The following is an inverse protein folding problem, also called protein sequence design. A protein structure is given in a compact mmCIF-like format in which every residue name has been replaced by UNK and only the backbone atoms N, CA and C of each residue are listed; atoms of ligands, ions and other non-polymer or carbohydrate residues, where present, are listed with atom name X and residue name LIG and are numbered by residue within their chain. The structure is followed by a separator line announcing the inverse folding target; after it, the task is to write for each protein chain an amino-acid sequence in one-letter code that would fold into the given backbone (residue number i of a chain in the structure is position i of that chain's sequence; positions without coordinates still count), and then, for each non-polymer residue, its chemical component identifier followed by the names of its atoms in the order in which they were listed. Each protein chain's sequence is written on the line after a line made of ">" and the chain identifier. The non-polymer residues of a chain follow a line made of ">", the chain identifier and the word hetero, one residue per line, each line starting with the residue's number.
data_IF_975069026730
#
_entry.id   IF_975069026730
#
_cell.length_a   1.000
_cell.length_b   1.000
_cell.length_c   1.000
_cell.angle_alpha   90.00
_cell.angle_beta   90.00
_cell.angle_gamma   90.00
#
_symmetry.space_group_name_H-M   'P 1'
#
loop_
_entity.id
_entity.type
_entity.pdbx_description
1 polymer ?
#
# COMPACT_ATOMS: atom_id res chain seq x y z
N UNK A 1 5.12 -36.52 -12.42
CA UNK A 1 3.80 -36.24 -11.03
C UNK A 1 4.48 -35.28 -10.57
N UNK A 2 5.38 -35.27 -9.77
CA UNK A 2 5.42 -33.82 -9.13
C UNK A 2 5.56 -32.43 -9.56
N UNK A 3 6.38 -32.60 -11.17
CA UNK A 3 6.74 -31.36 -11.48
C UNK A 3 5.47 -31.40 -12.24
N UNK A 4 4.80 -32.39 -13.02
CA UNK A 4 2.86 -31.94 -13.44
C UNK A 4 2.29 -31.35 -12.55
N UNK A 5 2.36 -31.52 -11.20
CA UNK A 5 1.62 -31.53 -10.13
C UNK A 5 1.84 -29.41 -10.02
N UNK A 6 3.07 -29.36 -10.06
CA UNK A 6 3.87 -27.88 -9.74
C UNK A 6 3.36 -26.81 -11.27
N UNK A 7 3.33 -27.74 -12.81
CA UNK A 7 3.14 -27.17 -13.64
C UNK A 7 2.05 -26.66 -13.57
N UNK A 8 0.81 -27.94 -13.27
CA UNK A 8 -0.71 -27.28 -13.65
C UNK A 8 -0.93 -26.19 -12.56
N UNK A 9 -0.41 -26.46 -10.90
CA UNK A 9 -0.88 -25.29 -10.07
C UNK A 9 -0.76 -23.85 -10.00
N UNK A 10 0.98 -24.02 -11.56
CA UNK A 10 1.43 -22.20 -11.68
C UNK A 10 0.26 -22.01 -12.98
N UNK A 11 -0.36 -23.18 -13.67
CA UNK A 11 -1.17 -22.87 -14.53
C UNK A 11 -2.61 -22.24 -14.40
N UNK A 12 -2.98 -23.36 -13.53
CA UNK A 12 -4.13 -23.01 -12.76
C UNK A 12 -4.20 -21.23 -11.76
N UNK A 13 -3.01 -20.66 -10.79
CA UNK A 13 -2.87 -19.79 -10.60
C UNK A 13 -3.07 -18.26 -11.37
N UNK A 14 -1.88 -18.82 -12.71
CA UNK A 14 -2.28 -17.63 -13.85
C UNK A 14 -3.65 -17.58 -14.32
N UNK A 15 -4.34 -18.47 -14.82
CA UNK A 15 -5.37 -18.65 -15.46
C UNK A 15 -6.57 -18.18 -14.17
N UNK A 16 -6.38 -18.26 -13.08
CA UNK A 16 -7.31 -17.43 -11.79
C UNK A 16 -6.97 -16.02 -11.95
N UNK A 17 -5.92 -15.83 -12.17
CA UNK A 17 -5.58 -14.05 -12.10
C UNK A 17 -6.13 -13.34 -13.16
N UNK A 18 -6.03 -14.04 -14.66
CA UNK A 18 -6.83 -13.61 -15.83
C UNK A 18 -8.19 -13.56 -15.61
N UNK A 19 -8.79 -14.36 -14.72
CA UNK A 19 -10.54 -14.56 -14.65
C UNK A 19 -11.10 -13.44 -14.65
N UNK A 20 -12.25 -12.72 -15.58
CA UNK A 20 -13.53 -11.95 -15.06
C UNK A 20 -13.68 -12.24 -13.58
N UNK A 21 -14.67 -11.47 -12.88
CA UNK A 21 -15.24 -12.40 -11.66
C UNK A 21 -16.20 -11.24 -11.90
N UNK A 22 -17.51 -11.60 -11.47
CA UNK A 22 -18.85 -10.74 -11.66
C UNK A 22 -19.06 -10.44 -10.01
N UNK A 23 -19.03 -9.13 -9.81
CA UNK A 23 -18.61 -9.07 -8.32
C UNK A 23 -20.48 -8.15 -8.14
N UNK A 24 -21.11 -8.71 -6.76
CA UNK A 24 -22.04 -7.96 -6.23
C UNK A 24 -22.48 -6.78 -5.86
N UNK A 25 -22.41 -5.46 -6.69
CA UNK A 25 -22.01 -3.96 -6.30
C UNK A 25 -23.56 -3.72 -5.70
N UNK A 26 -23.52 -3.36 -4.17
CA UNK A 26 -24.76 -2.87 -3.72
C UNK A 26 -23.93 -1.27 -3.07
N UNK A 27 -22.67 -1.56 -2.71
CA UNK A 27 -22.35 -0.28 -1.84
C UNK A 27 -20.96 0.24 -2.37
N UNK A 28 -21.01 1.43 -3.04
CA UNK A 28 -19.83 2.22 -3.60
C UNK A 28 -19.14 3.11 -2.93
N UNK A 29 -18.05 3.19 -2.41
CA UNK A 29 -16.99 4.06 -1.62
C UNK A 29 -16.14 5.02 -2.48
N UNK A 30 -16.50 6.38 -2.43
CA UNK A 30 -15.99 7.39 -3.40
C UNK A 30 -14.98 7.44 -2.41
N UNK A 31 -13.57 7.53 -3.14
CA UNK A 31 -12.01 8.47 -2.07
C UNK A 31 -11.57 9.40 -3.26
N UNK A 32 -11.58 10.55 -3.00
CA UNK A 32 -11.20 11.35 -3.69
C UNK A 32 -9.83 12.63 -2.72
N UNK A 33 -9.41 13.40 -2.87
CA UNK A 33 -9.04 14.16 -2.31
C UNK A 33 -9.74 15.83 -2.06
N UNK A 34 -10.24 15.59 -0.61
CA UNK A 34 -11.19 16.80 -0.65
C UNK A 34 -10.62 18.58 -0.88
N UNK A 35 -9.44 18.78 -1.10
CA UNK A 35 -8.67 19.85 -0.78
C UNK A 35 -8.34 20.28 -2.72
N UNK A 36 -8.65 19.80 -3.68
CA UNK A 36 -8.83 20.12 -4.92
C UNK A 36 -9.91 20.28 -5.42
N UNK A 37 -10.67 21.48 -5.88
CA UNK A 37 -11.75 21.90 -6.18
C UNK A 37 -12.10 20.57 -7.83
N UNK A 38 -10.76 20.74 -8.52
CA UNK A 38 -11.39 20.34 -9.75
C UNK A 38 -11.82 18.51 -9.66
N UNK A 39 -10.56 17.98 -8.63
CA UNK A 39 -11.73 16.38 -7.89
C UNK A 39 -12.87 16.60 -7.57
N UNK A 40 -13.34 17.85 -6.76
CA UNK A 40 -14.58 17.88 -6.31
C UNK A 40 -15.74 17.46 -7.50
N UNK A 41 -15.34 18.72 -8.24
CA UNK A 41 -16.57 18.44 -9.61
C UNK A 41 -16.21 17.21 -10.25
N UNK A 42 -15.68 16.58 -10.25
CA UNK A 42 -14.95 15.38 -10.78
C UNK A 42 -16.31 13.98 -10.40
N UNK A 43 -15.67 14.28 -8.93
CA UNK A 43 -16.24 13.58 -7.93
C UNK A 43 -18.10 13.50 -8.55
N UNK A 44 -18.55 14.74 -8.25
CA UNK A 44 -20.19 15.12 -8.43
C UNK A 44 -20.19 14.58 -10.02
N UNK A 45 -19.65 14.85 -10.87
CA UNK A 45 -19.77 14.15 -12.22
C UNK A 45 -19.97 12.98 -12.06
N UNK A 46 -19.31 12.24 -11.30
CA UNK A 46 -19.20 10.52 -11.57
C UNK A 46 -19.83 10.06 -10.09
N UNK A 47 -20.76 11.04 -9.38
CA UNK A 47 -21.71 11.00 -8.71
C UNK A 47 -23.46 10.57 -9.13
N UNK A 48 -22.88 11.85 -9.49
CA UNK A 48 -24.69 12.15 -10.65
C UNK A 48 -24.72 10.90 -11.78
N UNK A 49 -23.80 10.23 -12.61
CA UNK A 49 -24.04 9.46 -13.45
C UNK A 49 -23.67 7.95 -12.37
N UNK A 50 -23.38 8.00 -11.56
CA UNK A 50 -23.70 6.46 -10.48
C UNK A 50 -25.25 6.59 -10.65
N UNK A 51 -25.85 7.43 -9.50
CA UNK A 51 -26.90 7.65 -9.26
C UNK A 51 -27.88 7.25 -10.41
N UNK A 52 -27.61 7.70 -11.26
CA UNK A 52 -28.52 7.75 -12.66
C UNK A 52 -28.52 6.24 -14.13
N UNK A 53 -27.63 5.73 -13.11
CA UNK A 53 -26.93 4.15 -13.57
C UNK A 53 -28.30 3.66 -14.02
N UNK A 54 -28.71 3.07 -14.72
CA UNK A 54 -29.76 1.81 -14.53
C UNK A 54 -28.84 0.68 -15.52
N UNK A 55 -28.52 0.27 -14.45
CA UNK A 55 -27.71 -1.63 -15.04
C UNK A 55 -29.07 -2.40 -15.58
N UNK A 56 -28.44 -3.23 -16.68
CA UNK A 56 -29.50 -4.13 -17.27
C UNK A 56 -30.02 -5.22 -16.26
N UNK A 57 -29.97 -5.04 -15.00
CA UNK A 57 -30.74 -6.14 -13.82
C UNK A 57 -31.34 -4.88 -13.08
N UNK A 58 -31.75 -3.61 -13.43
CA UNK A 58 -32.89 -2.49 -12.63
C UNK A 58 -31.88 -2.11 -10.97
N UNK A 59 -30.49 -2.80 -11.14
CA UNK A 59 -30.15 -2.32 -9.66
C UNK A 59 -29.50 -0.86 -9.27
N UNK A 60 -29.90 -0.65 -8.43
CA UNK A 60 -29.49 0.79 -7.83
C UNK A 60 -28.20 0.68 -6.80
N UNK A 61 -27.04 1.49 -7.28
CA UNK A 61 -26.24 1.49 -6.04
C UNK A 61 -26.16 2.84 -5.33
N UNK A 62 -26.24 2.55 -3.80
CA UNK A 62 -25.44 3.21 -2.63
C UNK A 62 -23.79 3.68 -3.11
N UNK A 63 -24.17 5.56 -3.14
CA UNK A 63 -23.33 5.92 -3.19
C UNK A 63 -22.54 6.38 -2.16
N UNK A 64 -21.69 5.91 -1.66
CA UNK A 64 -20.73 7.08 -0.38
C UNK A 64 -19.98 7.75 -0.72
N UNK A 65 -19.69 9.39 -0.01
CA UNK A 65 -18.70 9.90 -0.83
C UNK A 65 -18.33 10.70 0.62
N UNK A 66 -17.13 11.46 0.75
CA UNK A 66 -16.37 11.78 2.39
C UNK A 66 -17.46 12.73 2.35
N UNK A 67 -17.73 12.83 4.32
CA UNK A 67 -18.56 13.64 4.68
C UNK A 67 -18.08 15.07 4.63
N UNK A 68 -16.84 15.46 4.60
CA UNK A 68 -16.85 16.89 4.07
C UNK A 68 -17.24 17.58 3.17
N UNK A 69 -17.78 16.79 2.08
CA UNK A 69 -18.95 17.15 1.13
C UNK A 69 -19.83 17.72 1.40
N UNK A 70 -20.23 17.18 2.15
CA UNK A 70 -21.74 18.19 3.09
C UNK A 70 -21.58 19.50 2.92
N UNK A 71 -20.25 19.98 3.27
CA UNK A 71 -19.78 21.81 3.71
C UNK A 71 -18.96 22.63 2.08
N UNK A 72 -19.90 21.53 0.78
CA UNK A 72 -18.37 22.22 -0.28
C UNK A 72 -19.59 22.30 -1.24
N UNK A 73 -19.91 23.81 -1.75
CA UNK A 73 -20.26 24.20 -2.72
C UNK A 73 -19.84 23.78 -3.66
N UNK A 74 -18.95 23.70 -4.43
CA UNK A 74 -18.47 23.00 -5.61
C UNK A 74 -18.90 21.81 -5.88
N UNK A 75 -19.55 21.31 -4.75
CA UNK A 75 -20.30 19.06 -4.65
C UNK A 75 -21.39 19.45 -5.18
N UNK A 76 -22.18 20.85 -4.27
CA UNK A 76 -23.45 21.03 -4.50
C UNK A 76 -24.14 19.98 -4.42
N UNK A 77 -24.44 19.55 -2.60
CA UNK A 77 -25.31 17.72 -2.67
C UNK A 77 -26.95 18.25 -2.61
N UNK A 78 -27.60 19.25 -2.53
CA UNK A 78 -28.89 19.74 -2.35
C UNK A 78 -29.28 19.87 -4.26
N UNK A 79 -28.61 20.15 -4.78
CA UNK A 79 -28.72 20.49 -6.44
C UNK A 79 -28.70 18.83 -6.99
N UNK A 80 -27.92 17.97 -6.77
CA UNK A 80 -28.04 16.75 -6.89
C UNK A 80 -28.94 15.73 -6.67
N UNK A 81 -29.50 15.94 -5.40
CA UNK A 81 -30.72 15.22 -4.21
C UNK A 81 -31.68 16.06 -5.48
N UNK A 82 -32.10 17.45 -5.49
CA UNK A 82 -33.21 17.79 -6.61
C UNK A 82 -33.39 17.75 -7.93
N UNK A 83 -32.21 16.70 -8.60
CA UNK A 83 -32.33 16.21 -9.98
C UNK A 83 -33.55 14.94 -9.92
N UNK A 84 -33.44 14.20 -8.85
CA UNK A 84 -34.59 13.32 -8.28
C UNK A 84 -34.64 12.95 -7.20
N UNK A 85 -35.48 12.84 -6.53
CA UNK A 85 -35.95 12.43 -5.39
C UNK A 85 -35.32 10.72 -5.19
N UNK A 86 -35.61 10.43 -5.94
CA UNK A 86 -34.56 8.88 -5.70
C UNK A 86 -33.54 8.90 -5.30
N UNK A 87 -32.46 9.87 -5.44
CA UNK A 87 -31.32 10.28 -5.51
C UNK A 87 -30.72 9.85 -3.50
N UNK A 88 -32.10 11.04 -2.65
CA UNK A 88 -31.82 10.78 -1.67
C UNK A 88 -31.27 9.38 -0.58
N UNK A 89 -31.90 8.38 -1.28
CA UNK A 89 -32.00 7.01 -0.66
C UNK A 89 -30.45 6.83 -0.65
N UNK A 90 -29.87 7.01 -1.93
CA UNK A 90 -28.65 6.44 -2.65
C UNK A 90 -27.42 6.82 -1.97
N UNK A 91 -27.50 8.59 -2.10
CA UNK A 91 -26.19 9.25 -2.10
C UNK A 91 -26.32 9.50 -0.45
N UNK A 92 -25.18 8.53 0.33
CA UNK A 92 -24.54 8.86 1.36
C UNK A 92 -23.16 9.31 1.86
N UNK A 93 -22.98 9.36 2.72
CA UNK A 93 -22.04 10.01 3.26
C UNK A 93 -20.85 8.89 4.42
N UNK A 94 -19.50 8.92 3.54
CA UNK A 94 -18.70 8.32 4.99
C UNK A 94 -17.52 9.05 5.83
N UNK A 95 -17.35 8.61 6.90
CA UNK A 95 -16.24 8.77 7.89
C UNK A 95 -15.43 8.07 8.10
N UNK A 96 -14.08 8.31 8.79
CA UNK A 96 -13.03 7.15 8.66
C UNK A 96 -13.07 6.37 9.87
N UNK A 97 -14.06 6.80 11.06
CA UNK A 97 -14.73 5.57 11.45
C UNK A 97 -15.33 4.17 11.17
N UNK A 98 -16.49 4.83 10.31
CA UNK A 98 -17.43 4.42 9.45
C UNK A 98 -16.34 2.63 8.52
N UNK A 99 -15.65 3.28 8.26
CA UNK A 99 -14.96 2.82 6.98
C UNK A 99 -13.77 1.60 8.04
N UNK A 100 -13.44 2.01 8.85
CA UNK A 100 -12.43 1.52 10.23
C UNK A 100 -13.41 0.32 10.95
N UNK A 101 -14.46 0.22 11.33
CA UNK A 101 -15.78 -0.08 12.09
C UNK A 101 -16.39 -1.36 11.29
N UNK A 102 -16.71 -0.84 9.77
CA UNK A 102 -17.66 -1.30 9.16
C UNK A 102 -17.37 -1.39 7.69
N UNK A 103 -15.95 -2.15 7.13
CA UNK A 103 -15.21 -1.23 5.73
C UNK A 103 -16.04 -2.80 5.10
N UNK A 104 -16.80 -4.06 5.92
CA UNK A 104 -17.59 -4.90 5.18
C UNK A 104 -18.73 -4.54 4.80
N UNK A 105 -19.32 -3.15 4.82
CA UNK A 105 -20.47 -2.79 4.38
C UNK A 105 -20.03 -2.38 2.62
N UNK A 106 -18.76 -2.09 2.42
CA UNK A 106 -18.80 -1.25 0.86
C UNK A 106 -18.27 -2.47 -0.22
N UNK A 107 -18.70 -2.76 -1.24
CA UNK A 107 -18.50 -3.46 -2.28
C UNK A 107 -17.39 -3.61 -3.30
N UNK A 108 -17.19 -2.13 -3.05
CA UNK A 108 -16.40 -1.51 -4.15
C UNK A 108 -15.58 0.00 -4.12
N UNK A 109 -14.51 0.22 -4.34
CA UNK A 109 -13.94 1.60 -4.29
C UNK A 109 -14.01 1.96 -5.66
N UNK A 110 -14.06 3.29 -5.47
CA UNK A 110 -13.70 4.38 -6.79
C UNK A 110 -12.52 4.73 -6.08
N UNK A 111 -11.32 5.20 -6.49
CA UNK A 111 -10.99 6.39 -6.46
C UNK A 111 -10.40 7.44 -7.21
N UNK A 112 -10.33 8.67 -7.10
CA UNK A 112 -10.27 9.86 -8.39
C UNK A 112 -8.94 10.73 -7.62
N UNK A 113 -7.75 10.09 -7.99
CA UNK A 113 -6.63 10.95 -7.79
C UNK A 113 -4.87 10.28 -8.69
N UNK A 114 -3.97 10.35 -7.95
CA UNK A 114 -3.04 9.50 -8.15
C UNK A 114 -2.32 8.32 -7.21
N UNK A 115 -1.48 7.61 -7.25
CA UNK A 115 -1.14 6.33 -6.22
C UNK A 115 -1.09 7.09 -4.79
N UNK A 116 -0.73 8.15 -4.78
CA UNK A 116 -1.34 8.39 -3.34
C UNK A 116 -2.63 8.57 -2.52
N UNK A 117 -3.98 8.55 -3.36
CA UNK A 117 -4.98 8.30 -3.50
C UNK A 117 -5.34 6.50 -2.96
N UNK A 118 -4.68 5.90 -3.88
CA UNK A 118 -4.66 4.63 -3.90
C UNK A 118 -3.93 4.03 -2.63
N UNK A 119 -2.87 4.81 -1.93
CA UNK A 119 -2.49 4.11 -0.63
C UNK A 119 -3.12 4.50 0.47
N UNK A 120 -3.76 5.55 0.28
CA UNK A 120 -5.14 6.39 1.25
C UNK A 120 -6.01 5.03 1.27
N UNK A 121 -6.61 4.46 0.34
CA UNK A 121 -7.68 3.62 0.54
C UNK A 121 -6.90 2.35 1.21
N UNK A 122 -5.60 2.09 0.85
CA UNK A 122 -4.66 0.80 1.32
C UNK A 122 -4.88 1.32 3.08
N UNK A 123 -4.32 2.41 3.51
CA UNK A 123 -4.51 2.95 5.25
C UNK A 123 -5.78 2.88 5.68
N UNK A 124 -7.12 3.09 4.71
CA UNK A 124 -8.34 3.08 5.54
C UNK A 124 -8.84 1.78 6.14
N UNK A 125 -8.66 1.09 4.80
CA UNK A 125 -8.95 -0.37 5.35
C UNK A 125 -7.77 -1.35 5.66
N UNK A 126 -7.64 -1.74 7.39
CA UNK A 126 -6.48 -2.34 7.80
C UNK A 126 -6.99 -3.55 7.76
N UNK A 127 -7.98 -3.88 7.24
CA UNK A 127 -8.51 -5.79 6.99
C UNK A 127 -8.73 -5.88 5.79
N UNK A 128 -9.81 -6.24 5.90
CA UNK A 128 -10.34 -6.98 4.35
C UNK A 128 -10.86 -5.54 3.52
N UNK A 129 -10.26 -5.42 2.16
CA UNK A 129 -10.18 -4.26 1.62
C UNK A 129 -11.40 -4.82 -0.09
N UNK A 130 -12.52 -4.04 -0.01
CA UNK A 130 -12.93 -3.79 -1.48
C UNK A 130 -12.06 -4.07 -2.98
N UNK A 131 -12.81 -4.69 -3.70
CA UNK A 131 -11.93 -4.14 -5.33
C UNK A 131 -11.76 -2.82 -5.20
N UNK A 132 -10.60 -2.40 -5.97
CA UNK A 132 -10.13 -0.98 -5.66
C UNK A 132 -9.89 -0.58 -7.62
N UNK A 133 -10.90 0.22 -8.12
CA UNK A 133 -11.09 1.04 -9.58
C UNK A 133 -10.22 2.58 -9.15
N UNK A 134 -9.25 2.60 -9.56
CA UNK A 134 -8.41 3.94 -9.71
C UNK A 134 -8.32 4.51 -10.60
N UNK A 135 -9.30 5.42 -11.09
CA UNK A 135 -8.76 6.73 -12.30
C UNK A 135 -8.11 7.80 -11.46
N UNK A 136 -7.12 7.75 -12.66
CA UNK A 136 -6.22 9.00 -12.82
C UNK A 136 -6.41 10.19 -13.31
N UNK A 137 -6.03 11.47 -13.25
CA UNK A 137 -6.65 12.62 -13.75
C UNK A 137 -5.74 13.71 -14.80
N UNK A 138 -4.69 12.80 -15.22
CA UNK A 138 -3.25 13.07 -15.82
C UNK A 138 -2.46 11.79 -16.09
N UNK A 139 -1.45 11.61 -16.46
CA UNK A 139 -0.08 10.82 -15.84
C UNK A 139 -0.87 9.30 -15.48
N UNK A 140 -0.99 8.70 -16.04
CA UNK A 140 -1.19 7.44 -15.34
C UNK A 140 -0.26 7.01 -14.05
N UNK A 141 -1.00 6.60 -13.10
CA UNK A 141 -0.07 6.00 -11.76
C UNK A 141 0.79 4.84 -11.75
N UNK A 142 1.78 4.50 -11.31
CA UNK A 142 1.75 2.32 -11.13
C UNK A 142 0.44 2.01 -10.70
N UNK A 143 -0.53 2.81 -9.61
CA UNK A 143 -1.70 2.20 -9.22
C UNK A 143 -2.74 2.65 -9.44
N UNK A 144 -3.11 3.94 -9.92
CA UNK A 144 -3.64 4.50 -10.46
C UNK A 144 -3.98 4.21 -12.27
N UNK A 145 -4.63 3.55 -12.74
CA UNK A 145 -4.22 2.83 -14.18
C UNK A 145 -5.50 3.27 -15.11
N UNK A 146 -6.45 3.35 -14.63
CA UNK A 146 -7.91 3.95 -15.64
C UNK A 146 -7.46 5.63 -15.93
N UNK A 147 -7.69 6.29 -16.81
CA UNK A 147 -8.04 7.39 -17.42
C UNK A 147 -9.57 8.11 -17.24
N UNK A 148 -9.99 9.05 -16.15
CA UNK A 148 -10.89 9.59 -15.71
C UNK A 148 -12.03 10.03 -17.04
N UNK A 149 -11.28 10.64 -18.28
CA UNK A 149 -11.82 10.73 -19.53
C UNK A 149 -13.15 9.76 -19.87
N UNK A 150 -12.62 8.19 -19.84
CA UNK A 150 -13.31 6.96 -20.34
C UNK A 150 -14.14 6.58 -19.22
N UNK A 151 -14.23 6.95 -18.01
CA UNK A 151 -14.65 6.73 -16.71
C UNK A 151 -16.29 5.90 -17.20
N UNK A 152 -16.46 6.10 -17.81
CA UNK A 152 -18.16 5.65 -18.53
C UNK A 152 -18.66 4.32 -18.78
N UNK A 153 -18.11 4.61 -19.86
CA UNK A 153 -17.52 3.45 -20.66
C UNK A 153 -16.89 2.64 -19.93
N UNK A 154 -15.81 2.70 -19.12
CA UNK A 154 -15.45 1.90 -18.18
C UNK A 154 -15.68 0.82 -16.93
N UNK A 155 -17.10 2.09 -16.73
CA UNK A 155 -17.63 1.41 -15.58
C UNK A 155 -18.67 0.40 -16.03
N UNK A 156 -19.64 0.87 -17.26
CA UNK A 156 -20.48 0.23 -17.89
C UNK A 156 -19.93 -1.48 -18.10
N UNK A 157 -18.62 -1.40 -18.64
CA UNK A 157 -18.08 -2.59 -18.59
C UNK A 157 -17.93 -3.30 -17.76
N UNK A 158 -17.34 -2.81 -16.47
CA UNK A 158 -17.11 -3.25 -14.94
C UNK A 158 -18.58 -4.18 -14.93
N UNK A 159 -19.54 -3.26 -14.90
CA UNK A 159 -21.05 -3.48 -13.97
C UNK A 159 -21.39 -5.07 -14.91
N UNK A 160 -21.05 -4.66 -16.04
CA UNK A 160 -21.96 -5.95 -17.23
C UNK A 160 -20.96 -6.96 -17.14
N UNK A 161 -19.54 -6.72 -17.60
CA UNK A 161 -18.83 -8.27 -17.50
C UNK A 161 -17.87 -8.54 -16.35
N UNK A 162 -18.24 -7.93 -16.03
CA UNK A 162 -16.91 -8.17 -14.44
C UNK A 162 -15.49 -7.58 -14.48
N UNK A 163 -15.11 -8.01 -13.53
CA UNK A 163 -13.46 -7.16 -13.18
C UNK A 163 -12.41 -8.19 -13.48
N UNK A 164 -11.66 -8.13 -13.69
CA UNK A 164 -9.87 -8.61 -13.35
C UNK A 164 -9.07 -7.83 -11.97
N UNK A 165 -9.09 -8.73 -10.84
CA UNK A 165 -8.68 -8.53 -9.93
C UNK A 165 -7.25 -9.08 -9.64
N UNK A 166 -6.40 -8.29 -9.13
CA UNK A 166 -4.67 -8.80 -8.85
C UNK A 166 -4.76 -8.31 -7.47
N UNK A 167 -4.25 -9.38 -6.64
CA UNK A 167 -4.18 -9.29 -5.29
C UNK A 167 -2.78 -8.81 -5.00
N UNK A 168 -2.33 -7.47 -4.66
CA UNK A 168 -1.49 -6.93 -4.34
C UNK A 168 -1.03 -7.64 -2.76
N UNK A 169 0.20 -7.61 -2.28
CA UNK A 169 1.07 -7.90 -1.42
C UNK A 169 0.80 -6.44 -0.50
N UNK A 170 0.36 -7.02 1.06
CA UNK A 170 1.05 -6.48 2.11
C UNK A 170 1.48 -6.38 3.20
N UNK A 171 2.19 -5.81 3.72
CA UNK A 171 3.39 -6.17 4.71
C UNK A 171 2.13 -5.61 6.45
N UNK A 172 2.56 -6.84 7.37
CA UNK A 172 2.07 -6.24 8.86
C UNK A 172 3.22 -6.30 9.48
N UNK A 173 3.20 -4.93 9.36
CA UNK A 173 4.25 -4.44 10.35
C UNK A 173 4.00 -4.18 11.81
N UNK A 174 4.94 -4.57 13.16
CA UNK A 174 4.48 -4.35 14.04
C UNK A 174 5.64 -3.96 15.29
N UNK A 175 5.17 -2.67 15.32
CA UNK A 175 6.27 -2.52 16.54
C UNK A 175 6.20 -2.88 17.86
N UNK A 176 7.36 -3.46 18.45
CA UNK A 176 8.01 -4.29 19.11
C UNK A 176 8.58 -2.97 20.59
N UNK A 177 7.79 -3.38 21.81
CA UNK A 177 8.48 -2.41 22.74
C UNK A 177 9.20 -3.06 23.88
N UNK A 178 10.38 -2.70 24.22
CA UNK A 178 10.71 -3.31 25.35
C UNK A 178 9.95 -3.44 26.46
N UNK A 179 9.64 -4.55 27.38
CA UNK A 179 9.14 -4.61 29.00
C UNK A 179 10.20 -4.10 30.05
N UNK A 180 9.44 -2.68 29.64
CA UNK A 180 10.32 -1.71 31.58
C UNK A 180 9.74 -2.57 32.44
N UNK A 181 10.90 -3.65 33.04
CA UNK A 181 10.47 -4.44 34.75
C UNK A 181 11.24 -3.17 35.69
N UNK A 182 9.81 -2.88 36.28
CA UNK A 182 10.46 -1.73 37.92
C UNK A 182 11.62 -1.79 38.37
N UNK A 183 12.19 -3.25 38.39
CA UNK A 183 13.30 -3.46 39.41
C UNK A 183 14.48 -3.48 38.51
N UNK A 184 14.54 -3.24 37.44
CA UNK A 184 15.95 -3.39 37.06
C UNK A 184 16.13 -2.25 35.81
N UNK A 185 16.98 -1.46 36.50
CA UNK A 185 17.35 -0.04 35.59
C UNK A 185 18.85 -0.35 35.50
N UNK A 186 19.15 -1.23 35.93
CA UNK A 186 20.59 -1.60 35.73
C UNK A 186 20.99 -2.75 34.88
N UNK A 187 19.56 -3.65 34.57
CA UNK A 187 20.16 -5.09 33.85
C UNK A 187 20.03 -4.91 32.49
N UNK A 188 19.33 -3.28 32.03
CA UNK A 188 19.70 -3.54 30.21
C UNK A 188 20.82 -3.22 29.52
N UNK A 189 21.96 -3.21 30.44
CA UNK A 189 23.36 -2.63 29.22
C UNK A 189 24.18 -4.17 29.12
N UNK A 190 23.41 -5.54 29.57
CA UNK A 190 24.24 -6.83 29.82
C UNK A 190 23.34 -7.51 28.82
N UNK A 191 22.15 -7.17 28.19
CA UNK A 191 20.85 -8.04 27.28
C UNK A 191 21.74 -7.67 26.15
N UNK A 192 21.48 -8.93 25.36
CA UNK A 192 22.07 -9.21 24.04
C UNK A 192 20.33 -9.10 23.00
N UNK A 193 20.47 -8.38 22.06
CA UNK A 193 18.95 -7.96 21.42
C UNK A 193 19.14 -9.46 20.55
N UNK A 194 20.24 -10.11 20.34
CA UNK A 194 20.21 -11.41 19.48
C UNK A 194 19.14 -12.66 20.30
N UNK A 195 19.82 -12.62 21.82
CA UNK A 195 18.70 -13.38 22.93
C UNK A 195 17.83 -13.23 23.38
N UNK A 196 17.15 -11.52 23.08
CA UNK A 196 15.51 -11.21 23.62
C UNK A 196 15.29 -11.88 22.07
N UNK A 197 15.22 -11.82 21.06
CA UNK A 197 14.34 -11.61 19.72
C UNK A 197 14.35 -13.51 19.81
N UNK A 198 15.79 -14.18 20.17
CA UNK A 198 15.03 -15.44 20.08
C UNK A 198 14.77 -16.09 21.35
N UNK A 199 14.56 -15.54 22.34
CA UNK A 199 13.59 -15.67 23.82
C UNK A 199 12.29 -15.66 23.50
N UNK A 200 12.07 -14.55 22.84
CA UNK A 200 10.80 -14.10 21.74
C UNK A 200 9.97 -15.80 20.93
N UNK A 201 10.98 -16.06 20.11
CA UNK A 201 10.70 -16.93 19.41
C UNK A 201 10.31 -18.63 19.69
N UNK A 202 11.28 -18.71 21.18
CA UNK A 202 11.23 -19.73 22.06
C UNK A 202 10.02 -20.19 22.42
N UNK A 203 8.93 -18.85 23.03
CA UNK A 203 8.10 -19.29 23.65
C UNK A 203 7.00 -19.18 22.90
N UNK A 204 6.53 -18.29 21.72
CA UNK A 204 5.69 -18.48 20.98
C UNK A 204 5.02 -16.92 22.11
N UNK A 205 5.34 -16.54 22.59
CA UNK A 205 4.52 -14.82 23.34
C UNK A 205 6.26 -14.57 23.30
N UNK A 206 5.93 -13.01 23.18
CA UNK A 206 7.10 -11.96 23.55
C UNK A 206 7.53 -11.98 25.08
N UNK A 207 8.62 -12.52 25.55
CA UNK A 207 8.56 -12.60 26.93
C UNK A 207 9.00 -11.22 27.52
N UNK A 208 10.34 -10.61 26.30
CA UNK A 208 11.33 -9.45 26.10
C UNK A 208 10.41 -7.95 26.30
N UNK A 209 9.61 -8.03 24.84
CA UNK A 209 8.99 -6.89 24.48
C UNK A 209 7.55 -7.12 24.56
N UNK A 210 6.71 -5.68 23.83
CA UNK A 210 5.34 -5.91 23.76
C UNK A 210 4.73 -6.03 22.54
N UNK A 211 3.43 -5.75 22.21
CA UNK A 211 3.27 -5.31 20.67
C UNK A 211 2.48 -4.16 21.36
N UNK A 212 2.57 -3.14 20.46
CA UNK A 212 1.98 -1.97 20.78
C UNK A 212 1.50 -1.15 19.44
N UNK A 213 1.52 -1.08 18.31
CA UNK A 213 1.10 -0.57 17.17
C UNK A 213 1.35 -1.54 15.74
N UNK A 214 0.30 -1.92 15.19
CA UNK A 214 0.43 -2.60 13.78
C UNK A 214 -0.56 -2.05 12.74
N UNK A 215 0.53 -1.41 11.52
CA UNK A 215 -0.26 -1.33 10.13
C UNK A 215 0.12 -2.11 9.46
N UNK A 216 -0.76 -2.07 8.45
CA UNK A 216 -0.91 -2.87 7.12
C UNK A 216 -0.50 -1.91 6.21
N UNK A 217 0.49 -2.27 5.22
CA UNK A 217 0.86 -1.19 4.38
C UNK A 217 1.38 -1.41 2.74
N UNK A 218 1.30 -1.00 1.91
CA UNK A 218 1.40 -1.67 0.63
C UNK A 218 2.72 -1.93 -0.34
N UNK A 219 2.92 -0.21 0.57
CA UNK A 219 4.33 -0.15 -0.17
C UNK A 219 5.37 -0.07 0.43
N UNK A 220 5.89 0.32 1.66
CA UNK A 220 7.12 0.19 2.29
C UNK A 220 6.76 0.76 3.80
N UNK A 221 8.19 0.03 4.52
CA UNK A 221 7.77 0.44 5.75
C UNK A 221 9.61 0.95 5.96
N UNK A 222 9.92 2.66 6.47
CA UNK A 222 11.31 2.83 6.18
C UNK A 222 11.58 3.38 7.61
N UNK A 223 12.78 2.61 7.87
CA UNK A 223 13.19 3.16 9.34
C UNK A 223 14.56 3.96 8.97
N UNK A 224 14.57 5.34 9.26
CA UNK A 224 15.48 6.00 9.14
C UNK A 224 15.76 6.56 10.44
N UNK A 225 17.60 7.68 10.34
CA UNK A 225 17.71 8.70 11.62
C UNK A 225 17.13 9.87 12.04
N UNK A 226 15.56 10.21 11.36
CA UNK A 226 15.01 11.15 11.93
C UNK A 226 15.60 12.44 11.79
N UNK A 227 15.44 13.36 13.17
CA UNK A 227 16.39 14.76 12.66
C UNK A 227 17.38 14.43 13.33
N UNK A 228 18.07 13.09 13.82
CA UNK A 228 19.47 12.96 14.37
C UNK A 228 20.38 13.25 13.52
N UNK A 229 21.93 13.64 13.33
CA UNK A 229 22.59 14.21 12.56
C UNK A 229 23.85 12.30 12.28
N UNK A 230 23.75 11.93 13.40
CA UNK A 230 24.20 10.65 13.19
C UNK A 230 23.48 9.53 12.85
N UNK A 231 24.72 8.83 11.84
CA UNK A 231 24.15 7.83 10.92
C UNK A 231 22.92 6.58 11.54
N UNK A 232 21.61 6.07 10.99
CA UNK A 232 21.67 5.21 12.02
C UNK A 232 22.27 3.81 12.18
N UNK A 233 22.39 3.40 13.60
CA UNK A 233 22.85 2.05 13.58
C UNK A 233 21.62 1.00 14.09
N UNK A 234 21.67 0.20 13.05
CA UNK A 234 20.48 -0.94 12.91
C UNK A 234 20.63 -2.35 12.91
N UNK A 235 19.96 -3.37 13.49
CA UNK A 235 20.53 -4.22 13.34
C UNK A 235 19.21 -5.35 12.74
N UNK A 236 19.69 -6.06 11.37
CA UNK A 236 18.23 -6.86 10.86
C UNK A 236 18.55 -7.88 10.88
N UNK A 237 17.32 -8.60 10.74
CA UNK A 237 17.39 -10.47 11.05
C UNK A 237 16.50 -10.70 10.68
N UNK A 238 16.85 -12.15 9.86
CA UNK A 238 15.42 -12.56 8.89
C UNK A 238 15.41 -14.00 9.57
N UNK A 239 14.08 -14.34 10.07
CA UNK A 239 13.77 -15.75 10.54
C UNK A 239 14.50 -15.61 12.16
N UNK A 240 14.56 -14.65 12.55
CA UNK A 240 15.50 -14.83 14.01
C UNK A 240 16.65 -14.71 14.03
N UNK A 241 17.15 -14.76 12.82
CA UNK A 241 18.67 -14.57 12.67
C UNK A 241 19.14 -13.87 12.20
N UNK A 242 20.50 -13.13 12.71
CA UNK A 242 21.06 -12.02 12.49
C UNK A 242 21.32 -11.72 11.17
N UNK A 243 21.37 -11.30 10.14
CA UNK A 243 21.76 -11.01 9.12
C UNK A 243 22.76 -10.07 8.37
N UNK A 244 22.69 -9.19 9.00
CA UNK A 244 23.36 -7.92 9.24
C UNK A 244 23.50 -6.58 9.89
N UNK A 245 24.26 -5.53 10.39
CA UNK A 245 24.07 -4.84 10.96
C UNK A 245 24.17 -3.67 10.01
N UNK A 246 23.14 -2.66 10.08
CA UNK A 246 23.04 -1.40 9.10
C UNK A 246 23.34 -0.25 9.14
N UNK A 247 24.52 0.91 8.79
CA UNK A 247 25.30 1.80 9.35
C UNK A 247 24.90 2.81 7.77
N UNK A 248 24.09 3.39 8.29
CA UNK A 248 23.20 4.00 7.05
C UNK A 248 22.37 5.49 7.37
N UNK A 249 21.59 6.47 5.99
CA UNK A 249 20.70 6.98 6.60
C UNK A 249 19.32 6.40 7.20
N UNK A 250 18.75 5.41 6.98
CA UNK A 250 18.18 4.21 6.92
C UNK A 250 18.06 2.84 6.10
N UNK A 251 16.98 2.42 6.21
CA UNK A 251 16.92 1.60 5.09
C UNK A 251 15.04 1.15 4.74
N UNK A 252 15.00 0.88 3.80
CA UNK A 252 13.65 0.57 3.09
C UNK A 252 13.11 -0.83 3.03
N UNK A 253 11.97 -1.02 3.46
CA UNK A 253 11.53 -2.62 3.23
C UNK A 253 10.28 -2.57 2.61
N UNK A 254 10.55 -2.90 1.44
CA UNK A 254 9.30 -2.77 0.28
C UNK A 254 8.87 -3.58 -0.03
N UNK A 255 7.52 -3.98 -0.37
CA UNK A 255 6.53 -4.70 -1.42
C UNK A 255 7.13 -5.19 -2.95
N UNK A 256 6.75 -5.84 -3.50
CA UNK A 256 6.83 -5.79 -4.90
C UNK A 256 6.27 -4.57 -5.50
N UNK A 257 4.69 -4.19 -5.09
CA UNK A 257 4.21 -3.03 -5.37
C UNK A 257 4.88 -1.68 -5.16
N UNK A 258 5.41 -1.69 -4.12
CA UNK A 258 6.19 -0.50 -3.60
C UNK A 258 7.39 -0.48 -4.45
N UNK A 259 8.05 -1.55 -5.12
CA UNK A 259 9.56 -1.24 -5.89
C UNK A 259 9.87 0.13 -6.80
N UNK A 260 8.33 0.57 -6.86
CA UNK A 260 8.02 1.90 -8.11
C UNK A 260 8.25 2.95 -7.54
N UNK A 261 8.23 3.19 -5.68
CA UNK A 261 8.28 4.05 -4.89
C UNK A 261 9.26 4.43 -4.59
N UNK A 262 9.35 4.51 -2.88
CA UNK A 262 10.61 5.19 -2.62
C UNK A 262 11.63 3.92 -2.78
N UNK A 263 11.42 2.45 -2.50
CA UNK A 263 12.88 1.92 -2.35
C UNK A 263 13.49 2.10 -3.94
N UNK A 264 12.63 2.27 -5.10
CA UNK A 264 13.12 2.37 -6.75
C UNK A 264 13.94 3.87 -6.02
N UNK A 265 13.98 5.06 -5.60
CA UNK A 265 14.53 5.92 -5.47
C UNK A 265 16.08 5.89 -4.05
N UNK A 266 15.74 4.92 -3.57
CA UNK A 266 16.70 4.18 -2.33
C UNK A 266 17.66 3.59 -3.63
N UNK A 267 17.68 3.15 -4.65
CA UNK A 267 18.78 2.54 -5.71
C UNK A 267 18.47 0.81 -5.60
N UNK A 268 17.13 0.52 -5.05
CA UNK A 268 16.49 -0.71 -5.14
C UNK A 268 15.85 -1.84 -6.76
N UNK A 269 16.25 -2.75 -6.58
CA UNK A 269 15.23 -3.21 -7.86
C UNK A 269 14.11 -2.74 -8.49
N UNK A 270 13.79 -2.80 -9.21
CA UNK A 270 12.21 -3.21 -9.85
C UNK A 270 11.76 -4.84 -9.87
N UNK A 271 10.64 -4.99 -9.39
CA UNK A 271 10.22 -5.84 -9.19
C UNK A 271 8.49 -6.18 -9.26
N UNK A 272 8.14 -7.15 -10.39
CA UNK A 272 6.78 -6.97 -10.50
C UNK A 272 6.12 -7.85 -9.52
N UNK A 273 4.81 -7.19 -9.32
CA UNK A 273 3.69 -7.05 -8.20
C UNK A 273 3.33 -8.42 -8.31
N UNK A 274 3.58 -9.65 -8.70
CA UNK A 274 3.23 -11.36 -8.41
C UNK A 274 4.39 -11.87 -8.01
N UNK A 275 5.74 -11.36 -8.20
CA UNK A 275 6.65 -11.73 -7.32
C UNK A 275 6.59 -11.55 -5.76
N UNK A 276 6.58 -12.95 -5.13
CA UNK A 276 6.25 -13.45 -3.65
C UNK A 276 8.00 -12.77 -3.33
N UNK A 277 7.93 -11.43 -2.60
CA UNK A 277 9.35 -11.19 -2.48
C UNK A 277 9.25 -9.98 -1.63
N UNK A 278 10.38 -9.85 -0.96
CA UNK A 278 10.94 -8.88 0.21
C UNK A 278 11.74 -7.75 -0.45
N UNK A 279 11.26 -6.65 -0.21
CA UNK A 279 12.69 -5.74 -0.97
C UNK A 279 13.28 -5.23 -0.12
N UNK A 280 14.65 -5.15 0.15
CA UNK A 280 15.51 -4.35 1.32
C UNK A 280 16.47 -3.98 0.86
N UNK A 281 16.19 -2.53 0.88
CA UNK A 281 17.03 -1.21 0.12
C UNK A 281 17.57 -0.15 1.11
N UNK A 282 18.64 -0.45 1.22
CA UNK A 282 20.08 0.71 2.19
C UNK A 282 19.48 1.92 1.43
N UNK A 283 19.48 3.19 2.87
CA UNK A 283 19.55 4.27 2.68
C UNK A 283 20.62 4.72 2.20
N UNK A 284 21.66 5.42 2.06
CA UNK A 284 22.81 5.78 1.25
C UNK A 284 23.72 5.30 2.64
N UNK A 285 23.94 4.16 2.40
CA UNK A 285 24.50 3.32 3.32
C UNK A 285 26.16 3.88 2.95
N UNK A 286 27.11 3.78 4.33
CA UNK A 286 28.03 3.79 4.33
C UNK A 286 29.10 2.89 3.70
N UNK A 287 28.76 1.51 4.14
CA UNK A 287 29.35 0.77 3.74
C UNK A 287 29.17 0.27 1.71
N UNK A 288 30.00 -0.13 0.94
CA UNK A 288 29.38 0.03 -0.67
C UNK A 288 28.89 -1.71 -0.38
N UNK A 289 29.63 -1.92 0.23
CA UNK A 289 29.24 -3.69 0.59
C UNK A 289 27.82 -4.19 0.69
N UNK A 290 26.98 -3.62 1.22
CA UNK A 290 25.28 -3.05 1.19
C UNK A 290 25.10 -3.02 0.47
N UNK A 291 23.91 -3.75 -0.47
CA UNK A 291 23.93 -3.76 -1.86
C UNK A 291 21.84 -3.91 -1.78
N UNK A 292 21.05 -3.78 -2.11
CA UNK A 292 19.69 -4.06 -2.44
C UNK A 292 19.61 -5.51 -2.26
N UNK A 293 18.59 -6.05 -1.71
CA UNK A 293 18.77 -7.39 -2.01
C UNK A 293 17.17 -7.98 -1.52
N UNK A 294 16.59 -8.99 -2.40
CA UNK A 294 15.61 -9.81 -2.33
C UNK A 294 15.34 -10.93 -1.20
N UNK A 295 14.51 -11.09 -0.73
CA UNK A 295 14.06 -12.09 0.24
C UNK A 295 12.82 -12.96 -0.13
N UNK A 296 12.65 -14.20 -0.10
CA UNK A 296 11.46 -14.57 0.00
C UNK A 296 10.38 -14.02 0.84
N UNK A 297 8.70 -14.01 0.47
CA UNK A 297 7.97 -13.36 1.16
C UNK A 297 7.64 -13.91 2.83
N UNK A 298 7.86 -15.14 2.46
CA UNK A 298 8.07 -16.33 3.82
C UNK A 298 8.68 -16.10 5.12
N UNK A 299 9.50 -14.58 4.59
CA UNK A 299 10.71 -14.82 5.81
C UNK A 299 10.41 -13.74 6.37
N UNK A 300 10.11 -13.81 8.15
CA UNK A 300 10.17 -12.53 8.73
C UNK A 300 11.13 -11.95 9.43
N UNK A 301 10.94 -10.47 8.94
CA UNK A 301 12.01 -9.46 9.29
C UNK A 301 11.83 -8.95 10.70
N UNK A 302 12.65 -8.43 10.90
CA UNK A 302 13.04 -8.01 12.33
C UNK A 302 13.99 -6.75 11.71
N UNK A 303 13.80 -5.46 12.02
CA UNK A 303 14.72 -4.19 12.25
C UNK A 303 14.50 -3.61 13.44
N UNK A 304 16.10 -3.71 13.94
CA UNK A 304 15.76 -3.31 15.72
C UNK A 304 16.82 -1.99 15.76
N UNK A 305 16.72 -1.36 17.11
CA UNK A 305 17.63 -0.54 17.33
C UNK A 305 18.79 -0.80 18.33
N UNK A 306 19.95 -1.77 18.46
CA UNK A 306 20.96 -2.27 19.01
C UNK A 306 20.77 -1.05 20.51
N UNK A 307 20.82 -1.77 21.32
CA UNK A 307 20.89 -1.29 22.81
C UNK A 307 21.89 -0.21 23.20
N UNK A 308 23.10 -0.30 22.63
CA UNK A 308 24.25 0.44 22.27
C UNK A 308 24.03 1.71 21.63
N UNK A 309 22.89 1.76 20.63
CA UNK A 309 23.27 2.65 19.35
C UNK A 309 22.96 4.03 20.53
N UNK A 310 23.73 4.96 19.63
CA UNK A 310 24.14 6.25 20.18
C UNK A 310 22.72 7.09 19.95
N UNK A 311 21.87 6.90 18.93
CA UNK A 311 20.34 7.52 18.68
C UNK A 311 19.59 6.42 18.67
N UNK A 312 18.10 7.08 18.39
CA UNK A 312 17.25 6.37 18.00
C UNK A 312 16.50 6.43 16.60
N UNK A 313 15.70 5.54 16.70
CA UNK A 313 15.35 5.87 14.96
C UNK A 313 13.91 5.92 14.88
N UNK A 314 13.40 6.29 13.47
CA UNK A 314 12.13 6.42 13.18
C UNK A 314 11.47 5.38 12.58
N UNK A 315 10.59 5.32 11.80
CA UNK A 315 9.48 4.47 11.49
C UNK A 315 8.45 5.17 10.61
N UNK A 316 8.32 4.76 9.19
CA UNK A 316 7.34 5.16 9.00
C UNK A 316 6.85 4.08 8.35
N UNK A 317 4.99 4.46 7.69
CA UNK A 317 4.71 3.21 7.23
C UNK A 317 4.27 3.98 5.69
N UNK A 318 4.20 3.52 4.82
CA UNK A 318 3.67 4.62 3.32
C UNK A 318 3.51 5.46 3.52
N UNK A 319 4.77 6.31 4.03
CA UNK A 319 4.92 7.30 4.26
C UNK A 319 4.46 8.36 5.56
N UNK A 320 3.28 7.58 5.90
CA UNK A 320 2.82 7.99 7.07
C UNK A 320 3.23 7.54 8.21
N UNK A 321 2.70 8.22 9.46
CA UNK A 321 2.36 8.01 10.98
C UNK A 321 3.80 7.21 11.11
N UNK A 322 4.56 8.54 11.28
CA UNK A 322 6.07 8.55 11.76
C UNK A 322 6.00 7.99 13.11
N UNK A 323 6.75 7.24 13.66
CA UNK A 323 6.75 6.88 14.94
C UNK A 323 8.06 6.67 15.65
N UNK A 324 8.70 7.24 16.87
CA UNK A 324 10.35 6.89 16.99
C UNK A 324 10.60 5.47 17.72
N UNK A 325 11.68 4.74 17.40
CA UNK A 325 11.79 3.78 18.14
C UNK A 325 12.41 4.03 18.82
N UNK A 326 13.22 3.26 20.06
CA UNK A 326 14.02 3.55 20.99
C UNK A 326 15.39 2.33 21.25
N UNK A 327 16.12 2.51 21.60
CA UNK A 327 17.23 1.60 22.01
C UNK A 327 16.67 0.43 22.54
N UNK A 328 16.57 -1.26 21.76
CA UNK A 328 15.94 -1.94 22.49
C UNK A 328 14.61 -2.71 21.35
N UNK A 329 14.33 -1.40 20.82
CA UNK A 329 12.94 -1.55 20.16
C UNK A 329 13.05 -2.40 18.74
N UNK A 330 12.31 -2.91 18.05
CA UNK A 330 12.22 -3.33 17.23
C UNK A 330 10.95 -3.68 16.18
N UNK A 331 11.32 -3.37 15.13
CA UNK A 331 9.58 -3.99 14.05
C UNK A 331 9.82 -5.13 13.20
N UNK A 332 8.94 -5.57 13.72
CA UNK A 332 8.55 -7.21 13.00
C UNK A 332 7.52 -6.86 11.53
N UNK A 333 8.53 -7.07 10.68
CA UNK A 333 7.58 -7.22 9.09
C UNK A 333 7.70 -8.72 8.79
N UNK A 334 6.15 -9.16 8.37
CA UNK A 334 5.98 -10.20 7.48
C UNK A 334 4.76 -10.17 6.47
N UNK A 335 4.95 -11.03 5.45
CA UNK A 335 3.86 -10.69 4.94
C UNK A 335 2.37 -11.19 5.25
N UNK A 336 0.97 -10.14 4.95
CA UNK A 336 0.01 -10.64 5.19
C UNK A 336 -0.93 -10.78 4.55
N UNK A 337 -1.93 -11.57 5.45
CA UNK A 337 -2.85 -12.60 5.11
C UNK A 337 -4.06 -11.72 4.54
N UNK A 338 -4.39 -10.23 4.32
CA UNK A 338 -4.82 -9.50 3.98
C UNK A 338 -4.05 -8.61 2.51
N UNK A 339 -4.54 -9.34 1.57
CA UNK A 339 -4.16 -8.37 0.53
C UNK A 339 -5.04 -7.50 0.02
N UNK A 340 -4.11 -6.44 -0.84
CA UNK A 340 -4.78 -5.15 -1.72
C UNK A 340 -5.88 -5.45 -3.14
N UNK A 341 -6.93 -5.75 -3.46
CA UNK A 341 -7.31 -5.98 -4.86
C UNK A 341 -7.31 -4.90 -5.63
N UNK A 342 -6.70 -4.79 -6.56
CA UNK A 342 -6.70 -4.14 -7.39
C UNK A 342 -7.57 -4.47 -8.86
N UNK A 343 -7.95 -3.41 -9.03
CA UNK A 343 -9.06 -4.00 -10.67
C UNK A 343 -8.27 -3.25 -11.91
N UNK A 344 -8.07 -4.35 -12.72
CA UNK A 344 -6.86 -4.03 -13.97
C UNK A 344 -8.02 -3.95 -15.26
N UNK A 345 -7.31 -3.44 -16.31
CA UNK A 345 -7.99 -3.16 -17.46
C UNK A 345 -7.86 -4.57 -18.28
N UNK A 346 -6.82 -4.95 -18.16
CA UNK A 346 -6.34 -6.09 -18.70
C UNK A 346 -5.38 -7.09 -18.28
N UNK A 347 -4.77 -7.99 -18.68
CA UNK A 347 -3.77 -9.08 -17.88
C UNK A 347 -2.60 -7.94 -17.36
N UNK A 348 -2.52 -7.95 -16.14
CA UNK A 348 -1.94 -7.33 -14.98
C UNK A 348 -0.14 -6.99 -15.59
N UNK A 349 0.37 -8.33 -16.03
CA UNK A 349 1.65 -8.27 -16.80
C UNK A 349 2.15 -7.24 -17.84
N UNK A 350 1.14 -7.24 -19.14
CA UNK A 350 0.95 -5.88 -19.71
C UNK A 350 0.74 -4.34 -19.42
N UNK A 351 -0.26 -4.48 -18.41
CA UNK A 351 -0.21 -2.93 -17.68
C UNK A 351 0.67 -2.29 -16.75
N UNK A 352 1.73 -3.49 -16.17
CA UNK A 352 2.53 -3.08 -15.64
C UNK A 352 3.63 -2.54 -15.92
N UNK A 353 4.54 -3.34 -17.72
CA UNK A 353 5.27 -2.83 -18.21
C UNK A 353 5.06 -1.99 -19.11
N UNK A 354 3.72 -1.66 -19.52
CA UNK A 354 3.28 -0.22 -20.05
C UNK A 354 3.59 0.82 -19.16
N UNK A 355 3.09 0.33 -17.49
CA UNK A 355 3.40 1.43 -16.81
C UNK A 355 4.80 1.77 -16.64
N UNK A 356 4.96 1.04 -16.95
CA UNK A 356 7.56 1.22 -16.57
C UNK A 356 7.85 2.44 -18.00
N UNK A 357 7.15 2.12 -18.95
CA UNK A 357 7.62 2.47 -20.64
C UNK A 357 6.81 4.18 -20.12
N UNK A 358 6.13 4.35 -20.05
CA UNK A 358 5.27 5.47 -20.10
C UNK A 358 5.37 6.72 -19.31
N UNK A 359 6.09 5.91 -17.84
CA UNK A 359 6.32 6.82 -16.75
C UNK A 359 8.10 7.15 -16.09
N UNK A 360 8.59 5.99 -17.01
CA UNK A 360 9.94 6.15 -16.48
C UNK A 360 10.75 6.26 -17.63
N UNK A 361 10.24 6.76 -18.97
CA UNK A 361 11.00 6.74 -20.12
C UNK A 361 11.95 5.25 -20.45
N UNK A 362 11.46 3.85 -19.94
CA UNK A 362 12.28 2.90 -19.38
C UNK A 362 13.28 2.71 -21.21
N UNK A 363 13.89 2.58 -21.28
CA UNK A 363 15.11 2.31 -21.96
C UNK A 363 14.67 3.86 -23.49
N UNK A 364 13.45 5.06 -23.20
CA UNK A 364 13.95 5.60 -24.26
C UNK A 364 15.44 6.58 -24.64
N UNK A 365 15.55 6.27 -25.58
CA UNK A 365 17.10 7.30 -25.73
C UNK A 365 16.54 9.11 -25.86
N UNK A 366 17.05 9.68 -24.51
CA UNK A 366 17.01 11.09 -25.20
C UNK A 366 17.43 11.41 -26.23
N UNK A 367 16.39 12.09 -26.86
CA UNK A 367 16.80 12.72 -28.18
C UNK A 367 18.35 13.56 -28.55
N UNK A 368 19.30 13.28 -28.68
CA UNK A 368 20.85 14.31 -28.64
C UNK A 368 19.87 15.68 -28.93
N UNK A 369 20.28 16.56 -28.26
CA UNK A 369 20.16 18.26 -28.18
C UNK A 369 20.45 18.37 -29.68
N UNK A 370 19.39 19.30 -30.69
CA UNK A 370 19.94 19.59 -31.77
C UNK A 370 21.08 20.07 -31.84
N UNK A 371 22.04 20.42 -32.73
CA UNK A 371 23.12 21.50 -32.73
C UNK A 371 22.58 22.45 -32.67
N UNK A 372 23.24 23.40 -31.91
CA UNK A 372 22.61 25.40 -31.99
C UNK A 372 23.39 25.33 -33.40
N UNK A 373 22.50 25.62 -34.53
CA UNK A 373 22.78 26.41 -35.21
C UNK A 373 23.39 27.71 -35.08
N UNK A 374 24.93 27.69 -35.69
CA UNK A 374 25.46 29.33 -35.70
C UNK A 374 24.43 30.09 -36.48
#
# INVERSE_FOLDING_TARGET
>A
MLSDMIFNMKKISKNLGDTRIMLEIKNILIITKTHDKSLILLTRKLVIWLLSYQSNFEKKYSIYVDSTFKGYDDFDSESILNLNLSFKNHLKYWTFELCRKHGSLFDFIITLGGDGTVLFSSWLFQKIVPPVLSFSLGSLGFLAMFDFSTFDNTLDNIFNHGVIVSLRMRFKCTIMRVKVNNSDQSINQTKNLDQSILEDKKKGISVTHKPKESFLILNDLVVDRGPNAFLSSLELYGDYKHLTSVQADGICISTPTGSTAYSLSAGGSLCHPDIPAILISPICPHTLSFRPLLVHDSMILHVAVPYNARSTAWVSFDGRNRVEIKQGDYVTISASRFPFPIVHQSKQSSDWFTGLATRLGWNERSMKPKPLSN
#
